data_IF_932436540726
#
_entry.id   IF_932436540726
#
_cell.length_a   1.000
_cell.length_b   1.000
_cell.length_c   1.000
_cell.angle_alpha   90.00
_cell.angle_beta   90.00
_cell.angle_gamma   90.00
#
_symmetry.space_group_name_H-M   'P 1'
#
loop_
_entity.id
_entity.type
_entity.pdbx_description
1 polymer ?
#
# COMPACT_ATOMS: atom_id res chain seq x y z
N UNK A 1 -3.74 28.69 -12.22
CA UNK A 1 -4.98 28.54 -12.08
C UNK A 1 -5.22 26.37 -11.36
N UNK A 2 -6.00 27.15 -10.10
CA UNK A 2 -6.41 25.51 -9.35
C UNK A 2 -6.63 24.64 -10.35
N UNK A 3 -6.25 23.46 -10.00
CA UNK A 3 -6.85 21.80 -10.78
C UNK A 3 -7.29 21.92 -10.75
N UNK A 4 -8.21 21.59 -11.62
CA UNK A 4 -9.29 21.68 -11.79
C UNK A 4 -10.40 20.37 -11.37
N UNK A 5 -11.36 19.94 -10.87
CA UNK A 5 -12.50 18.94 -10.28
C UNK A 5 -12.33 17.42 -10.98
N UNK A 6 -11.64 17.13 -11.70
CA UNK A 6 -11.68 15.98 -13.09
C UNK A 6 -10.29 15.43 -13.27
N UNK A 7 -9.14 15.79 -12.02
CA UNK A 7 -7.71 15.26 -12.48
C UNK A 7 -8.17 13.49 -12.52
N UNK A 8 -7.83 12.72 -13.65
CA UNK A 8 -7.61 11.31 -13.56
C UNK A 8 -6.03 11.37 -12.48
N UNK A 9 -5.91 12.34 -12.66
CA UNK A 9 -4.00 11.92 -11.27
C UNK A 9 -4.46 10.78 -10.23
N UNK A 10 -5.79 10.66 -9.67
CA UNK A 10 -5.70 10.13 -8.13
C UNK A 10 -5.68 8.57 -8.48
N UNK A 11 -6.72 8.08 -10.12
CA UNK A 11 -6.38 7.15 -10.95
C UNK A 11 -5.21 6.36 -10.79
N UNK A 12 -4.47 6.78 -11.68
CA UNK A 12 -3.57 6.67 -12.22
C UNK A 12 -2.06 6.60 -11.23
N UNK A 13 -2.11 7.16 -10.17
CA UNK A 13 -1.24 7.19 -9.07
C UNK A 13 -1.74 5.62 -7.84
N UNK A 14 -3.39 5.05 -8.20
CA UNK A 14 -3.55 3.82 -7.89
C UNK A 14 -3.17 3.08 -8.86
N UNK A 15 -3.31 2.79 -9.94
CA UNK A 15 -2.68 2.39 -11.25
C UNK A 15 -1.04 2.01 -10.96
N UNK A 16 -0.40 2.92 -10.89
CA UNK A 16 0.78 2.92 -11.00
C UNK A 16 1.31 2.45 -9.46
N UNK A 17 0.76 2.48 -8.17
CA UNK A 17 0.75 1.81 -7.34
C UNK A 17 0.88 -0.02 -7.29
N UNK A 18 -0.34 0.06 -8.31
CA UNK A 18 -0.87 -1.61 -8.16
C UNK A 18 0.13 -2.36 -9.14
N UNK A 19 0.99 -1.32 -10.11
CA UNK A 19 2.16 -1.84 -10.71
C UNK A 19 3.10 -1.87 -10.02
N UNK A 20 3.60 -1.44 -9.48
CA UNK A 20 4.66 -1.08 -8.40
C UNK A 20 4.57 -2.20 -7.24
N UNK A 21 3.24 -3.21 -7.19
CA UNK A 21 3.16 -3.97 -6.04
C UNK A 21 3.39 -5.05 -6.95
N UNK A 22 2.89 -5.05 -8.04
CA UNK A 22 3.05 -6.23 -8.87
C UNK A 22 4.46 -6.43 -9.14
N UNK A 23 5.55 -5.45 -9.62
CA UNK A 23 6.25 -5.91 -9.54
C UNK A 23 7.78 -6.02 -8.54
N UNK A 24 7.34 -5.70 -7.43
CA UNK A 24 8.07 -5.93 -6.37
C UNK A 24 7.49 -7.47 -6.23
N UNK A 25 6.44 -8.32 -6.07
CA UNK A 25 5.97 -9.53 -5.72
C UNK A 25 6.68 -10.27 -6.26
N UNK A 26 6.75 -10.00 -8.01
CA UNK A 26 7.50 -10.51 -8.94
C UNK A 26 8.65 -10.78 -8.44
N UNK A 27 9.79 -10.18 -8.09
CA UNK A 27 10.74 -9.84 -8.03
C UNK A 27 11.35 -10.96 -6.77
N UNK A 28 9.95 -10.89 -5.75
CA UNK A 28 9.84 -11.62 -4.97
C UNK A 28 9.76 -13.67 -5.39
N UNK A 29 9.62 -13.64 -6.43
CA UNK A 29 9.07 -14.80 -7.52
C UNK A 29 7.66 -15.31 -7.23
N UNK A 30 6.80 -14.61 -6.96
CA UNK A 30 5.48 -14.55 -7.01
C UNK A 30 5.07 -14.64 -8.13
N UNK A 31 3.66 -15.36 -8.65
CA UNK A 31 3.01 -14.86 -9.56
C UNK A 31 1.59 -14.10 -9.53
N UNK A 32 1.67 -13.58 -10.38
CA UNK A 32 0.85 -12.53 -9.87
C UNK A 32 -0.40 -11.99 -11.23
N UNK A 33 -1.80 -11.63 -10.35
CA UNK A 33 -2.72 -11.29 -11.89
C UNK A 33 -3.42 -10.00 -10.79
N UNK A 34 -4.08 -9.18 -12.33
CA UNK A 34 -5.14 -8.08 -11.27
C UNK A 34 -6.19 -8.80 -11.50
N UNK A 35 -7.13 -7.88 -10.74
CA UNK A 35 -8.47 -8.11 -10.60
C UNK A 35 -9.48 -7.28 -10.32
N UNK A 36 -10.10 -7.54 -11.35
CA UNK A 36 -11.04 -6.14 -11.66
C UNK A 36 -12.77 -6.91 -11.09
N UNK A 37 -12.56 -6.66 -9.66
CA UNK A 37 -13.34 -6.83 -8.41
C UNK A 37 -13.46 -6.01 -7.42
N UNK A 38 -14.61 -5.96 -6.55
CA UNK A 38 -14.43 -4.86 -5.37
C UNK A 38 -13.66 -5.73 -4.10
N UNK A 39 -12.39 -5.35 -3.55
CA UNK A 39 -11.79 -5.55 -2.36
C UNK A 39 -10.73 -5.98 -2.85
N UNK A 40 -10.23 -6.01 -3.61
CA UNK A 40 -8.49 -6.90 -3.64
C UNK A 40 -7.93 -6.14 -5.36
N UNK A 41 -7.13 -5.41 -5.57
CA UNK A 41 -6.61 -4.97 -6.52
C UNK A 41 -5.44 -6.01 -7.34
N UNK A 42 -4.84 -7.17 -6.83
CA UNK A 42 -4.30 -7.80 -6.92
C UNK A 42 -4.27 -9.47 -5.86
N UNK A 43 -4.02 -10.36 -6.89
CA UNK A 43 -3.60 -11.38 -6.25
C UNK A 43 -2.33 -12.01 -6.67
N UNK A 44 -2.10 -12.80 -5.80
CA UNK A 44 -0.61 -13.60 -5.62
C UNK A 44 -0.44 -14.89 -5.37
N UNK A 45 0.09 -15.49 -5.86
CA UNK A 45 0.61 -17.35 -5.44
C UNK A 45 2.18 -16.94 -5.92
N UNK A 46 2.99 -18.03 -4.07
CA UNK A 46 4.34 -18.50 -4.12
C UNK A 46 3.98 -19.63 -3.13
N UNK A 47 4.65 -21.33 -3.54
CA UNK A 47 4.73 -22.09 -2.88
C UNK A 47 3.53 -22.44 -1.75
N UNK A 48 2.40 -22.42 -2.96
CA UNK A 48 1.18 -22.94 -1.88
C UNK A 48 0.35 -21.60 -1.39
N UNK A 49 1.16 -20.69 -1.08
CA UNK A 49 0.78 -19.24 -0.47
C UNK A 49 0.10 -18.49 -1.26
N UNK A 50 -1.19 -18.12 -1.12
CA UNK A 50 -2.05 -17.03 -2.12
C UNK A 50 -2.84 -16.05 -1.37
N UNK A 51 -2.52 -15.06 -2.03
CA UNK A 51 -2.55 -13.91 -1.48
C UNK A 51 -3.83 -12.95 -1.89
N UNK A 52 -4.71 -12.22 -1.36
CA UNK A 52 -5.65 -11.32 -1.81
C UNK A 52 -5.40 -9.70 -1.45
N UNK A 53 -4.78 -8.89 -2.48
CA UNK A 53 -4.12 -7.69 -1.71
C UNK A 53 -4.41 -6.15 -2.34
N UNK A 54 -5.07 -5.31 -1.56
CA UNK A 54 -5.40 -4.49 -1.46
C UNK A 54 -4.37 -3.22 -1.97
N UNK A 55 -4.16 -2.60 -2.71
CA UNK A 55 -3.20 -1.30 -2.48
C UNK A 55 -3.66 0.10 -2.11
N UNK A 56 -2.79 0.76 -1.75
CA UNK A 56 -3.09 2.20 -1.14
C UNK A 56 -1.60 3.44 -1.68
N UNK A 57 -1.98 3.83 -2.57
CA UNK A 57 -0.80 4.74 -2.68
C UNK A 57 -1.36 6.25 -2.13
N UNK A 58 0.07 7.02 -1.54
CA UNK A 58 -0.11 8.07 -1.08
C UNK A 58 1.10 8.78 -1.51
N UNK A 59 1.33 10.40 -1.88
CA UNK A 59 1.78 10.82 -2.59
C UNK A 59 1.92 11.96 -1.30
N UNK A 60 3.27 12.48 -0.96
CA UNK A 60 3.23 13.41 0.22
C UNK A 60 4.48 14.19 -0.59
N UNK A 61 3.60 15.14 -1.27
CA UNK A 61 4.39 16.43 -1.91
C UNK A 61 5.56 17.11 -1.32
N UNK A 62 6.43 17.35 -2.26
CA UNK A 62 7.50 18.53 -1.41
C UNK A 62 6.73 19.54 -0.98
N UNK A 63 7.20 19.71 0.54
CA UNK A 63 6.66 20.71 1.95
C UNK A 63 5.08 21.31 2.30
N UNK A 64 4.68 19.73 1.98
CA UNK A 64 3.55 19.11 2.52
C UNK A 64 3.31 19.64 4.10
N UNK A 65 2.77 20.00 4.82
CA UNK A 65 2.19 20.39 6.32
C UNK A 65 1.34 18.78 6.54
N UNK A 66 0.59 18.02 5.67
CA UNK A 66 -0.01 17.17 5.86
C UNK A 66 0.66 16.03 6.72
N UNK A 67 -0.04 15.50 7.81
CA UNK A 67 0.59 14.41 8.72
C UNK A 67 1.01 13.33 7.66
N UNK A 68 2.21 12.72 7.90
CA UNK A 68 2.44 11.66 6.93
C UNK A 68 1.79 10.38 7.57
N UNK A 69 0.90 9.96 7.17
CA UNK A 69 -0.20 9.24 7.86
C UNK A 69 -1.25 8.45 7.48
N UNK A 70 -1.88 7.23 7.03
CA UNK A 70 -2.83 6.84 6.14
C UNK A 70 -3.79 6.19 7.61
N UNK A 71 -5.38 6.52 7.03
CA UNK A 71 -6.23 5.35 8.11
C UNK A 71 -7.29 5.24 7.25
N UNK A 72 -7.80 3.69 7.16
CA UNK A 72 -8.42 3.45 6.56
C UNK A 72 -9.76 2.50 7.33
N UNK A 73 -11.11 2.40 6.61
CA UNK A 73 -11.98 1.87 7.55
C UNK A 73 -12.17 1.01 7.50
N UNK A 74 -13.12 -0.11 8.83
CA UNK A 74 -13.44 -1.23 8.92
C UNK A 74 -14.05 -1.63 7.91
N UNK A 75 -14.89 -0.91 7.53
CA UNK A 75 -15.43 -1.21 5.91
C UNK A 75 -14.46 -2.23 4.88
N UNK A 76 -13.09 -1.54 4.61
CA UNK A 76 -11.89 -1.37 3.92
C UNK A 76 -11.73 -3.11 4.46
N UNK A 77 -11.41 -3.43 5.60
CA UNK A 77 -10.96 -4.32 5.87
C UNK A 77 -11.95 -5.79 5.63
N UNK A 78 -13.68 -5.04 5.86
CA UNK A 78 -14.71 -6.40 5.32
C UNK A 78 -14.75 -6.80 4.16
N UNK A 79 -14.56 -5.45 3.11
CA UNK A 79 -13.99 -5.91 1.47
C UNK A 79 -12.93 -6.91 1.05
N UNK A 80 -11.88 -6.90 1.50
CA UNK A 80 -10.71 -7.54 0.94
C UNK A 80 -10.95 -8.61 1.96
N UNK A 81 -11.74 -9.06 3.36
CA UNK A 81 -12.34 -10.33 3.97
C UNK A 81 -12.68 -10.99 3.24
N UNK A 82 -14.25 -10.47 2.79
CA UNK A 82 -14.81 -11.25 2.19
C UNK A 82 -14.60 -11.68 0.97
N UNK A 83 -14.46 -10.66 -0.17
CA UNK A 83 -13.19 -11.27 -1.54
C UNK A 83 -12.22 -12.50 -0.97
N UNK A 84 -11.49 -12.28 -0.18
CA UNK A 84 -10.00 -13.66 -0.11
C UNK A 84 -10.84 -14.68 0.37
N UNK A 85 -12.16 -14.61 1.65
CA UNK A 85 -12.83 -16.00 1.91
C UNK A 85 -13.38 -16.46 0.88
N UNK A 86 -13.56 -15.95 -0.36
CA UNK A 86 -14.68 -16.24 -1.68
C UNK A 86 -13.77 -17.39 -2.85
N UNK A 87 -12.44 -16.69 -2.53
CA UNK A 87 -11.24 -17.15 -3.45
C UNK A 87 -10.27 -18.12 -2.51
N UNK A 88 -10.38 -18.27 -1.48
CA UNK A 88 -9.38 -18.98 -0.30
C UNK A 88 -8.15 -18.13 -0.46
N UNK A 89 -8.16 -17.05 -0.64
CA UNK A 89 -6.34 -16.20 -0.25
C UNK A 89 -6.68 -16.02 1.12
N UNK A 90 -5.10 -15.55 1.74
CA UNK A 90 -4.62 -14.67 2.75
C UNK A 90 -5.06 -13.37 2.51
N UNK A 91 -5.80 -12.47 3.15
CA UNK A 91 -6.09 -11.11 2.55
C UNK A 91 -4.94 -9.93 3.24
N UNK A 92 -4.23 -9.46 2.72
CA UNK A 92 -2.99 -8.48 2.50
C UNK A 92 -4.01 -6.61 2.04
N UNK A 93 -2.76 -6.11 3.27
CA UNK A 93 -2.78 -4.59 2.64
C UNK A 93 -1.30 -4.34 2.25
N UNK A 94 -1.37 -3.16 0.71
CA UNK A 94 0.11 -3.01 0.50
C UNK A 94 -0.30 -1.30 0.47
N UNK A 95 0.60 -0.79 0.90
CA UNK A 95 1.28 0.54 1.23
C UNK A 95 2.15 0.97 -0.22
N UNK A 96 2.11 1.80 -0.79
CA UNK A 96 2.74 2.45 -1.24
C UNK A 96 2.88 4.04 -1.10
N UNK A 97 4.00 4.53 -1.06
CA UNK A 97 4.06 5.65 -0.33
C UNK A 97 5.30 6.72 -1.80
N UNK A 98 4.79 7.65 -1.56
CA UNK A 98 5.82 8.82 -2.43
C UNK A 98 6.17 9.65 -1.80
N UNK A 99 7.58 9.63 -1.10
CA UNK A 99 7.65 11.31 -0.83
C UNK A 99 8.79 11.95 -1.45
N UNK A 100 8.35 12.84 -1.65
CA UNK A 100 9.23 13.60 -2.92
C UNK A 100 10.20 14.51 -1.49
N UNK A 101 10.09 14.87 -0.21
CA UNK A 101 11.18 15.27 0.36
C UNK A 101 12.29 14.42 0.28
N UNK A 102 12.45 13.46 0.84
CA UNK A 102 12.70 12.26 0.96
C UNK A 102 13.63 11.69 -0.50
N UNK A 103 12.73 12.09 -1.26
CA UNK A 103 12.97 11.47 -2.54
C UNK A 103 12.95 10.10 -2.61
N UNK A 104 11.97 9.35 -1.90
CA UNK A 104 11.62 7.98 -1.56
C UNK A 104 10.01 7.38 -2.38
N UNK A 105 10.78 6.61 -2.98
CA UNK A 105 8.87 5.05 -3.09
C UNK A 105 9.77 4.33 -2.27
N UNK A 106 8.29 3.45 -1.55
CA UNK A 106 8.72 2.78 -0.71
C UNK A 106 7.18 2.46 -0.70
N UNK A 107 7.35 0.86 -0.16
CA UNK A 107 6.00 -0.27 -0.38
C UNK A 107 6.28 -1.34 1.23
N UNK A 108 5.30 -1.23 1.51
CA UNK A 108 4.93 -1.97 3.03
C UNK A 108 3.98 -2.69 2.52
N UNK A 109 4.23 -4.02 2.81
CA UNK A 109 2.88 -5.07 2.58
C UNK A 109 2.80 -5.93 3.96
N UNK A 110 1.38 -5.71 4.23
CA UNK A 110 0.98 -6.12 6.04
C UNK A 110 0.04 -6.98 5.84
N UNK A 111 0.21 -8.22 6.02
CA UNK A 111 -1.11 -9.34 6.47
C UNK A 111 -2.37 -8.06 7.24
N UNK A 112 -3.57 -8.68 7.05
CA UNK A 112 -4.41 -8.13 7.25
C UNK A 112 -4.89 -8.71 9.45
N UNK A 113 -4.54 -10.55 9.24
CA UNK A 113 -4.43 -10.66 10.47
C UNK A 113 -3.51 -9.84 11.62
N UNK A 114 -2.25 -9.32 11.21
CA UNK A 114 -1.58 -8.58 11.70
C UNK A 114 -1.97 -7.31 11.93
N UNK A 115 -2.81 -6.69 11.38
CA UNK A 115 -3.25 -5.68 11.61
C UNK A 115 -4.32 -4.94 13.01
N UNK A 116 -5.21 -6.80 12.28
CA UNK A 116 -6.39 -6.78 13.23
C UNK A 116 -5.99 -7.45 14.63
N UNK A 117 -4.72 -8.17 14.39
CA UNK A 117 -4.01 -8.52 16.54
C UNK A 117 -3.69 -7.08 16.38
N UNK A 118 -3.19 -6.05 16.22
CA UNK A 118 -2.35 -4.88 16.49
C UNK A 118 -1.35 -4.68 16.71
N UNK A 119 -0.75 -5.69 15.96
CA UNK A 119 1.05 -6.14 15.62
C UNK A 119 1.59 -5.02 14.90
N UNK A 120 1.45 -4.08 13.78
CA UNK A 120 1.70 -2.92 13.00
C UNK A 120 0.99 -1.75 12.95
N UNK A 121 -0.68 -1.88 13.24
CA UNK A 121 -1.31 -0.70 12.77
C UNK A 121 -2.44 -0.14 14.14
N UNK A 122 -2.45 0.95 14.63
CA UNK A 122 -3.05 1.71 15.74
C UNK A 122 -4.27 1.40 15.57
N UNK A 123 -5.26 0.93 16.47
CA UNK A 123 -7.04 0.81 15.81
C UNK A 123 -7.38 1.73 15.79
N UNK A 124 -8.09 2.73 15.14
CA UNK A 124 -9.02 4.13 15.33
C UNK A 124 -10.17 3.64 16.01
N UNK A 125 -11.56 4.89 16.18
CA UNK A 125 -13.01 4.37 16.45
C UNK A 125 -13.32 4.11 15.31
N UNK A 126 -12.93 4.30 13.89
CA UNK A 126 -13.96 3.70 13.07
C UNK A 126 -12.83 2.67 11.82
N UNK A 127 -11.68 2.02 12.49
CA UNK A 127 -10.81 2.13 11.13
C UNK A 127 -9.64 1.38 12.05
N UNK A 128 -8.36 1.56 11.43
CA UNK A 128 -6.97 1.72 11.59
C UNK A 128 -6.38 2.60 10.82
N UNK A 129 -5.30 3.16 11.65
CA UNK A 129 -3.64 3.92 11.18
C UNK A 129 -3.14 3.61 11.36
N UNK A 130 -1.82 4.06 10.18
CA UNK A 130 -0.67 3.88 9.92
C UNK A 130 0.09 5.23 9.94
N UNK A 131 1.10 5.08 10.51
CA UNK A 131 2.02 6.55 10.31
C UNK A 131 3.55 6.51 9.91
N UNK A 132 3.87 7.10 9.05
CA UNK A 132 5.04 7.22 8.23
C UNK A 132 6.50 8.53 8.59
N UNK A 133 5.90 8.65 9.84
CA UNK A 133 6.96 9.42 10.48
C UNK A 133 8.60 9.20 10.55
N UNK A 134 9.32 9.41 10.55
CA UNK A 134 10.76 9.01 10.20
C UNK A 134 10.58 7.97 11.30
N UNK A 135 10.36 7.93 12.77
CA UNK A 135 10.22 7.12 14.26
C UNK A 135 9.50 5.88 13.61
N UNK A 136 8.27 6.38 13.56
CA UNK A 136 7.57 5.19 13.17
C UNK A 136 7.68 4.50 11.93
N UNK A 137 8.16 4.75 11.01
CA UNK A 137 8.54 4.05 9.47
C UNK A 137 9.84 2.82 10.54
N UNK A 138 10.90 3.50 11.14
CA UNK A 138 12.06 2.51 11.48
C UNK A 138 11.54 1.69 12.21
N UNK A 139 10.68 1.58 12.54
CA UNK A 139 9.64 0.61 13.27
C UNK A 139 9.19 -0.10 12.67
N UNK A 140 8.26 0.02 11.69
CA UNK A 140 7.81 -0.37 10.89
C UNK A 140 8.79 -1.09 9.61
N UNK A 141 9.66 -1.08 9.61
CA UNK A 141 10.81 -1.66 8.40
C UNK A 141 11.32 -2.41 9.35
N UNK A 142 11.79 -2.14 10.48
CA UNK A 142 11.98 -3.33 11.94
C UNK A 142 11.22 -4.65 12.20
N UNK A 143 10.02 -4.51 12.08
CA UNK A 143 9.20 -5.36 12.06
C UNK A 143 8.74 -6.68 11.62
N UNK A 144 8.88 -7.92 11.89
CA UNK A 144 8.82 -9.03 11.04
C UNK A 144 7.37 -9.03 10.43
N UNK A 145 6.29 -8.55 10.88
CA UNK A 145 5.18 -8.64 10.18
C UNK A 145 4.84 -7.52 9.15
N UNK A 146 6.08 -6.98 8.52
CA UNK A 146 5.99 -6.19 7.62
C UNK A 146 6.92 -6.64 6.21
N UNK A 147 6.33 -6.63 5.20
CA UNK A 147 7.80 -6.87 3.89
C UNK A 147 7.72 -5.62 3.45
N UNK A 148 8.79 -5.12 3.92
CA UNK A 148 9.42 -3.91 3.02
C UNK A 148 10.01 -3.96 1.91
N UNK A 149 10.07 -2.68 1.12
CA UNK A 149 10.56 -2.63 -0.16
C UNK A 149 10.72 -0.79 -0.60
N UNK A 150 12.23 -0.20 -0.79
CA UNK A 150 12.54 0.89 -1.23
C UNK A 150 13.27 1.61 -2.26
N UNK A 151 13.10 2.43 -3.10
CA UNK A 151 13.92 3.44 -3.83
C UNK A 151 14.06 4.47 -3.51
N UNK A 152 15.81 4.63 -3.17
CA UNK A 152 16.00 6.26 -2.95
C UNK A 152 16.69 6.93 -4.16
N UNK A 153 16.46 8.08 -3.67
CA UNK A 153 17.33 8.99 -4.80
C UNK A 153 16.45 9.54 -6.16
N UNK A 154 15.27 8.92 -6.39
CA UNK A 154 14.89 8.72 -7.65
C UNK A 154 14.53 10.24 -8.09
N UNK A 155 15.23 10.83 -9.19
CA UNK A 155 15.15 11.56 -10.00
C UNK A 155 14.21 11.38 -11.26
N UNK A 156 13.50 11.93 -11.20
CA UNK A 156 12.42 12.54 -12.46
C UNK A 156 13.09 13.84 -13.13
N UNK A 157 13.46 13.56 -14.29
CA UNK A 157 14.18 14.86 -15.49
C UNK A 157 13.25 15.49 -16.00
N UNK A 158 13.16 17.08 -15.82
CA UNK A 158 12.62 18.31 -16.24
C UNK A 158 12.55 17.91 -18.03
N UNK A 159 13.28 17.14 -18.79
CA UNK A 159 13.90 17.06 -20.09
C UNK A 159 12.90 17.05 -21.28
N UNK A 160 11.29 16.75 -20.49
CA UNK A 160 9.96 16.25 -21.36
C UNK A 160 9.62 18.06 -21.93
#
# INVERSE_FOLDING_TARGET
MPLTQNSRAPKQMGDFGEGLVNYVLIKKGYEVAYVDHVGADLISEKDGNRYAISVKTRNFKKGSNESRMYSFSDDHIKKIEFFSNQFNLEPVIAFVLITEDDKTLEAFIIKVKDILEGRVLNKIKDGYSIRFSSKNKLDLINSQYVDYSCWKDEVIGNRF
#
